data_IF_983572049298
#
_entry.id   IF_983572049298
#
_cell.length_a   1.000
_cell.length_b   1.000
_cell.length_c   1.000
_cell.angle_alpha   90.00
_cell.angle_beta   90.00
_cell.angle_gamma   90.00
#
_symmetry.space_group_name_H-M   'P 1'
#
loop_
_entity.id
_entity.type
_entity.pdbx_description
1 polymer ?
#
# COMPACT_ATOMS: atom_id res chain seq x y z
N UNK A 1 19.39 6.19 19.59
CA UNK A 1 18.25 5.47 19.59
C UNK A 1 17.74 5.91 18.62
N UNK A 2 17.36 5.02 17.26
CA UNK A 2 16.71 5.15 16.14
C UNK A 2 15.29 5.27 16.54
N UNK A 3 14.64 6.91 16.34
CA UNK A 3 13.20 6.83 16.23
C UNK A 3 12.43 7.06 15.10
N UNK A 4 13.07 6.71 14.00
CA UNK A 4 12.15 6.74 12.87
C UNK A 4 10.90 5.74 12.84
N UNK A 5 11.08 4.87 13.05
CA UNK A 5 10.33 4.07 12.95
C UNK A 5 9.06 3.85 13.52
N UNK A 6 8.58 4.93 14.60
CA UNK A 6 7.58 4.35 15.62
C UNK A 6 6.59 5.28 15.37
N UNK A 7 6.40 6.57 14.52
CA UNK A 7 5.58 7.24 13.93
C UNK A 7 5.09 6.60 12.77
N UNK A 8 5.96 5.88 11.69
CA UNK A 8 5.27 5.20 10.32
C UNK A 8 4.41 4.13 10.94
N UNK A 9 4.90 3.21 12.12
CA UNK A 9 3.94 2.05 12.43
C UNK A 9 2.65 3.04 13.08
N UNK A 10 2.58 4.09 14.14
CA UNK A 10 1.16 4.49 14.11
C UNK A 10 0.17 4.90 13.08
N UNK A 11 1.02 5.33 12.30
CA UNK A 11 0.63 5.31 10.51
C UNK A 11 -0.30 4.55 9.72
N UNK A 12 0.53 3.69 9.83
CA UNK A 12 0.12 2.43 8.85
C UNK A 12 -1.14 1.79 9.70
N UNK A 13 -0.97 1.95 11.29
CA UNK A 13 -1.81 0.82 11.99
C UNK A 13 -3.63 1.93 11.54
N UNK A 14 -3.53 3.30 11.57
CA UNK A 14 -4.57 4.47 11.35
C UNK A 14 -4.94 3.60 10.11
N UNK A 15 -3.93 4.14 8.72
CA UNK A 15 -4.47 3.60 7.71
C UNK A 15 -5.09 2.66 7.44
N UNK A 16 -4.38 1.27 8.09
CA UNK A 16 -5.36 0.20 7.72
C UNK A 16 -6.56 0.35 8.27
N UNK A 17 -6.75 0.87 9.53
CA UNK A 17 -8.04 0.22 10.38
C UNK A 17 -9.03 1.61 9.27
N UNK A 18 -8.86 2.37 8.83
CA UNK A 18 -10.08 3.26 8.09
C UNK A 18 -9.87 3.07 6.62
N UNK A 19 -9.17 1.92 5.86
CA UNK A 19 -9.45 1.73 4.53
C UNK A 19 -9.44 0.43 4.74
N UNK A 20 -10.58 0.28 3.41
CA UNK A 20 -10.77 -1.34 3.15
C UNK A 20 -10.05 -2.02 2.48
N UNK A 21 -9.10 -1.58 2.05
CA UNK A 21 -7.81 -1.88 1.13
C UNK A 21 -6.46 -1.14 1.63
N UNK A 22 -5.19 -1.84 1.88
CA UNK A 22 -4.05 -1.42 2.16
C UNK A 22 -2.87 -1.93 1.04
N UNK A 23 -2.88 -0.90 0.76
CA UNK A 23 -1.07 -1.55 -0.57
C UNK A 23 0.30 -0.55 0.17
N UNK A 24 1.18 -1.51 0.20
CA UNK A 24 2.56 -1.05 0.05
C UNK A 24 3.60 -1.58 -0.75
N UNK A 25 3.93 -0.26 -1.18
CA UNK A 25 4.51 -0.15 -2.22
C UNK A 25 6.43 -0.44 -2.06
N UNK A 26 7.17 -1.68 -2.03
CA UNK A 26 8.17 -1.54 -1.59
C UNK A 26 8.45 -2.65 -1.90
N UNK A 27 10.10 -2.93 -2.22
CA UNK A 27 10.71 -4.55 -2.41
C UNK A 27 10.06 -5.23 -1.00
N UNK A 28 9.98 -6.69 -1.22
CA UNK A 28 9.27 -8.04 -0.21
C UNK A 28 10.99 -8.04 0.19
N UNK A 29 12.09 -7.94 -0.53
CA UNK A 29 13.19 -8.48 0.77
C UNK A 29 13.43 -6.96 1.47
N UNK A 30 13.37 -6.11 1.02
CA UNK A 30 13.40 -4.74 2.17
C UNK A 30 12.42 -4.92 3.88
N UNK A 31 13.52 -4.86 4.79
CA UNK A 31 13.33 -5.51 6.15
C UNK A 31 11.94 -4.27 6.59
N UNK A 32 11.79 -2.99 6.02
CA UNK A 32 11.01 -2.44 6.04
C UNK A 32 9.76 -2.06 5.96
N UNK A 33 9.81 -2.57 4.30
CA UNK A 33 8.63 -2.63 3.60
C UNK A 33 7.75 -3.54 4.22
N UNK A 34 8.56 -5.27 4.51
CA UNK A 34 8.06 -6.09 5.35
C UNK A 34 7.25 -6.05 6.70
N UNK A 35 8.06 -4.82 7.11
CA UNK A 35 7.09 -4.60 8.53
C UNK A 35 6.28 -3.66 8.66
N UNK A 36 5.85 -2.93 7.49
CA UNK A 36 4.88 -1.81 7.10
C UNK A 36 4.11 -2.74 6.87
N UNK A 37 4.12 -3.66 5.56
CA UNK A 37 3.10 -4.75 4.96
C UNK A 37 2.23 -5.58 6.44
N UNK A 38 3.57 -6.42 7.38
CA UNK A 38 3.16 -7.21 8.13
C UNK A 38 2.17 -6.44 9.56
N UNK A 39 2.30 -5.00 9.62
CA UNK A 39 1.85 -4.16 10.49
C UNK A 39 0.57 -3.97 10.12
N UNK A 40 0.24 -3.42 8.66
CA UNK A 40 -1.41 -3.85 7.84
C UNK A 40 -2.28 -4.70 7.92
N UNK A 41 -1.18 -5.76 7.38
CA UNK A 41 -1.90 -7.09 7.21
C UNK A 41 -2.53 -7.57 8.29
N UNK A 42 -1.83 -7.48 9.60
CA UNK A 42 -2.16 -7.96 11.18
C UNK A 42 -3.69 -7.07 11.53
N UNK A 43 -3.89 -5.78 10.94
CA UNK A 43 -5.33 -4.84 10.74
C UNK A 43 -6.10 -4.82 10.10
N UNK A 44 -6.09 -5.33 8.66
CA UNK A 44 -6.52 -5.84 7.73
C UNK A 44 -5.88 -6.67 6.52
N UNK A 45 -6.97 -7.46 6.61
CA UNK A 45 -6.54 -9.06 5.70
C UNK A 45 -6.87 -8.51 4.03
N UNK A 46 -6.88 -7.52 3.89
CA UNK A 46 -7.03 -6.83 2.40
C UNK A 46 -5.53 -5.56 2.23
N UNK A 47 -4.54 -6.43 2.94
CA UNK A 47 -3.46 -5.44 2.65
C UNK A 47 -2.39 -6.38 2.06
N UNK A 48 -1.60 -5.43 0.40
CA UNK A 48 -0.73 -6.15 -0.47
C UNK A 48 0.41 -5.79 -0.45
N UNK A 49 1.45 -6.08 -0.76
CA UNK A 49 2.76 -5.81 -0.60
C UNK A 49 2.67 -5.85 -2.45
N UNK A 50 3.50 -5.10 -3.00
CA UNK A 50 3.76 -4.43 -4.84
C UNK A 50 5.00 -3.95 -4.31
N UNK A 51 5.90 -4.51 -5.64
CA UNK A 51 7.32 -3.95 -6.05
C UNK A 51 6.85 -2.71 -6.98
N UNK A 52 6.18 -3.16 -7.78
CA UNK A 52 6.21 -2.83 -9.57
C UNK A 52 4.11 -2.71 -9.34
N UNK A 53 4.10 -2.30 -10.50
CA UNK A 53 2.83 -1.92 -11.36
C UNK A 53 2.24 -3.17 -11.86
N UNK A 54 3.03 -4.01 -12.37
CA UNK A 54 2.61 -5.24 -12.53
C UNK A 54 2.00 -5.98 -11.48
N UNK A 55 2.47 -6.36 -10.33
CA UNK A 55 2.12 -7.10 -9.13
C UNK A 55 1.08 -6.91 -8.63
N UNK A 56 0.01 -6.08 -9.13
CA UNK A 56 -0.82 -5.41 -8.83
C UNK A 56 -2.18 -5.85 -9.72
N UNK A 57 -3.17 -6.85 -8.76
CA UNK A 57 -4.46 -7.48 -9.35
C UNK A 57 -5.15 -6.65 -9.22
N UNK A 58 -5.63 -6.00 -9.82
CA UNK A 58 -7.20 -5.16 -10.31
C UNK A 58 -8.48 -5.77 -8.93
N UNK A 59 -8.49 -7.40 -9.37
CA UNK A 59 -9.37 -8.10 -8.29
C UNK A 59 -9.62 -7.18 -6.58
N UNK A 60 -8.10 -6.82 -5.85
CA UNK A 60 -8.14 -6.89 -4.87
C UNK A 60 -9.00 -5.53 -4.54
N UNK A 61 -8.95 -4.37 -5.31
CA UNK A 61 -9.83 -3.30 -5.13
C UNK A 61 -11.59 -3.51 -5.49
N UNK A 62 -11.85 -4.33 -5.99
CA UNK A 62 -13.14 -4.72 -6.41
C UNK A 62 -13.84 -4.75 -5.05
N UNK A 63 -14.39 -3.54 -4.67
CA UNK A 63 -15.91 -3.43 -3.73
C UNK A 63 -15.06 -2.55 -2.18
N UNK A 64 -13.68 -2.65 -2.40
CA UNK A 64 -13.12 -1.25 -1.96
C UNK A 64 -13.07 -0.10 -2.26
N UNK A 65 -14.19 0.74 -0.88
CA UNK A 65 -14.70 1.88 -1.33
C UNK A 65 -13.51 3.45 -0.98
N UNK A 66 -12.24 2.68 -0.06
CA UNK A 66 -10.90 3.12 0.38
C UNK A 66 -10.00 2.81 0.32
N UNK A 67 -8.42 3.06 0.00
CA UNK A 67 -7.44 2.36 -0.73
C UNK A 67 -6.21 3.43 -0.02
N UNK A 68 -5.99 2.78 0.88
CA UNK A 68 -4.70 3.42 1.80
C UNK A 68 -3.35 2.44 1.07
N UNK A 69 -2.68 3.61 0.43
CA UNK A 69 -1.64 3.56 -0.08
C UNK A 69 -0.69 4.14 0.69
N UNK A 70 0.59 3.28 0.94
CA UNK A 70 2.19 3.75 1.45
C UNK A 70 3.09 2.79 0.94
N UNK A 71 4.36 3.58 1.21
CA UNK A 71 5.24 3.18 0.52
C UNK A 71 6.57 2.71 1.82
N UNK A 72 7.51 2.10 1.23
CA UNK A 72 8.53 2.10 2.22
C UNK A 72 9.64 3.22 1.69
N UNK A 73 10.42 3.32 2.49
CA UNK A 73 11.23 4.37 2.75
C UNK A 73 12.66 4.44 1.55
N UNK A 74 12.69 3.34 0.93
CA UNK A 74 13.97 3.05 -0.17
C UNK A 74 12.87 3.42 -1.65
N UNK A 75 11.70 3.08 -1.73
CA UNK A 75 10.88 3.08 -2.89
C UNK A 75 11.08 4.25 -3.68
N UNK A 76 11.57 3.95 -5.10
CA UNK A 76 11.49 5.48 -5.50
C UNK A 76 10.46 6.16 -5.93
N UNK A 77 10.29 7.10 -6.01
CA UNK A 77 8.90 8.24 -6.10
C UNK A 77 8.09 7.95 -7.58
N UNK A 78 9.04 7.72 -8.22
CA UNK A 78 8.75 7.35 -9.67
C UNK A 78 7.78 5.99 -9.95
N UNK A 79 7.90 4.93 -8.83
CA UNK A 79 7.39 4.22 -8.95
C UNK A 79 5.77 4.01 -7.84
N UNK A 80 6.10 4.66 -6.82
CA UNK A 80 5.12 5.27 -6.60
C UNK A 80 3.78 6.32 -7.24
N UNK A 81 4.35 6.67 -8.16
CA UNK A 81 3.48 7.62 -8.94
C UNK A 81 3.39 6.65 -10.07
N UNK A 82 4.36 5.66 -10.81
CA UNK A 82 3.66 4.82 -11.61
C UNK A 82 2.18 4.14 -11.02
N UNK A 83 2.22 3.49 -9.82
CA UNK A 83 1.14 2.84 -9.28
C UNK A 83 0.03 3.47 -8.72
N UNK A 84 0.42 4.86 -8.42
CA UNK A 84 -1.09 5.70 -7.92
C UNK A 84 -1.64 5.65 -8.90
N UNK A 85 -1.13 5.89 -10.04
CA UNK A 85 -1.55 6.47 -11.62
C UNK A 85 -2.59 5.31 -12.40
N UNK A 86 -1.88 3.86 -11.88
CA UNK A 86 -2.43 3.06 -12.07
C UNK A 86 -3.86 2.53 -11.80
N UNK A 87 -3.79 2.91 -10.14
CA UNK A 87 -4.90 2.18 -9.62
C UNK A 87 -5.78 3.68 -10.03
N UNK A 88 -5.34 4.77 -10.11
CA UNK A 88 -6.76 5.92 -10.70
C UNK A 88 -7.02 5.05 -12.44
N UNK A 89 -6.59 4.64 -12.80
CA UNK A 89 -7.11 4.21 -14.38
C UNK A 89 -7.79 3.24 -13.64
N UNK A 90 -8.03 2.50 -12.34
CA UNK A 90 -8.80 1.12 -12.34
C UNK A 90 -9.96 1.93 -12.13
N UNK A 91 -9.39 2.95 -10.99
CA UNK A 91 -11.01 3.62 -10.27
C UNK A 91 -12.11 4.10 -11.33
N UNK A 92 -11.41 4.56 -11.82
CA UNK A 92 -11.95 5.74 -13.29
C UNK A 92 -12.53 5.49 -14.79
N UNK A 93 -12.46 3.41 -14.41
CA UNK A 93 -13.53 3.18 -15.32
C UNK A 93 -14.52 2.93 -14.80
N UNK A 94 -15.43 3.49 -14.77
CA UNK A 94 -17.29 4.05 -14.94
C UNK A 94 -17.27 4.61 -15.84
N UNK A 95 -16.73 4.31 -17.40
CA UNK A 95 -17.27 5.03 -18.19
C UNK A 95 -17.96 3.91 -19.57
N UNK A 96 -18.89 3.28 -19.47
CA UNK A 96 -19.90 2.55 -20.63
C UNK A 96 -19.16 2.93 -21.68
#
# INVERSE_FOLDING_TARGET
ICAPTRRNQEEIRVLAETSDCVLVIGDPTSANSLRLFTVAASLNANSHLVAEVEDIDPSWFRGCQSLGVTAGASTPARVIDEVITYIKSLSGDKTS
#
